data_IF_878288988929
#
_entry.id   IF_878288988929
#
_cell.length_a   1.000
_cell.length_b   1.000
_cell.length_c   1.000
_cell.angle_alpha   90.00
_cell.angle_beta   90.00
_cell.angle_gamma   90.00
#
_symmetry.space_group_name_H-M   'P 1'
#
loop_
_entity.id
_entity.type
_entity.pdbx_description
1 polymer ?
#
# COMPACT_ATOMS: atom_id res chain seq x y z
N UNK A 1 14.29 0.97 -36.33
CA UNK A 1 14.23 -0.37 -36.43
C UNK A 1 14.49 -1.28 -34.68
N UNK A 2 14.78 -0.37 -33.89
CA UNK A 2 14.67 -0.89 -32.44
C UNK A 2 13.29 -0.55 -31.60
N UNK A 3 12.33 0.39 -31.70
CA UNK A 3 11.26 0.54 -31.51
C UNK A 3 10.32 0.15 -31.47
N UNK A 4 10.41 -0.87 -33.07
CA UNK A 4 9.53 -1.63 -33.34
C UNK A 4 9.39 -3.42 -32.34
N UNK A 5 10.44 -3.68 -32.09
CA UNK A 5 10.87 -4.81 -31.28
C UNK A 5 10.60 -4.68 -29.97
N UNK A 6 10.64 -3.61 -29.11
CA UNK A 6 10.12 -3.40 -28.45
C UNK A 6 8.76 -3.50 -27.83
N UNK A 7 7.92 -3.03 -29.19
CA UNK A 7 6.61 -3.10 -28.41
C UNK A 7 5.60 -4.76 -29.33
N UNK A 8 6.38 -5.22 -29.63
CA UNK A 8 5.73 -6.25 -29.99
C UNK A 8 6.40 -7.61 -29.01
N UNK A 9 7.63 -7.36 -28.23
CA UNK A 9 7.37 -7.67 -26.87
C UNK A 9 6.56 -7.53 -25.91
N UNK A 10 6.20 -6.72 -25.75
CA UNK A 10 5.12 -6.19 -24.82
C UNK A 10 4.02 -6.20 -25.28
N UNK A 11 3.67 -6.62 -26.37
CA UNK A 11 2.13 -7.30 -26.75
C UNK A 11 2.28 -8.94 -26.31
N UNK A 12 2.89 -9.61 -26.26
CA UNK A 12 3.57 -11.00 -26.14
C UNK A 12 3.46 -11.59 -24.46
N UNK A 13 3.85 -10.82 -23.63
CA UNK A 13 3.63 -10.49 -22.33
C UNK A 13 2.54 -10.51 -21.89
N UNK A 14 1.39 -11.35 -21.68
CA UNK A 14 0.58 -11.54 -20.82
C UNK A 14 0.87 -10.69 -19.44
N UNK A 15 0.90 -9.80 -19.14
CA UNK A 15 1.52 -8.98 -17.96
C UNK A 15 0.46 -8.69 -17.44
N UNK A 16 0.18 -9.28 -16.23
CA UNK A 16 -0.56 -9.20 -15.17
C UNK A 16 -0.54 -7.63 -14.32
N UNK A 17 0.50 -6.56 -14.43
CA UNK A 17 0.97 -5.47 -14.17
C UNK A 17 0.22 -4.56 -15.12
N UNK A 18 -0.27 -3.52 -14.43
CA UNK A 18 -0.73 -2.08 -15.03
C UNK A 18 0.49 -1.45 -15.19
N UNK A 19 0.64 -1.00 -16.83
CA UNK A 19 1.48 -0.59 -17.47
C UNK A 19 1.90 0.60 -18.10
N UNK A 20 2.49 1.64 -17.96
CA UNK A 20 2.93 3.33 -18.07
C UNK A 20 3.96 3.24 -19.58
N UNK A 21 3.75 3.58 -20.72
CA UNK A 21 4.62 3.94 -21.83
C UNK A 21 4.71 5.52 -21.66
N UNK A 22 5.65 6.00 -21.56
CA UNK A 22 6.59 7.04 -22.29
C UNK A 22 6.69 6.84 -23.75
N UNK A 23 5.83 7.89 -23.88
CA UNK A 23 6.31 7.81 -25.58
C UNK A 23 7.26 9.52 -25.83
N UNK A 24 7.94 9.84 -27.08
CA UNK A 24 8.68 10.96 -27.70
C UNK A 24 7.89 11.38 -28.48
N UNK A 25 7.27 10.68 -29.14
CA UNK A 25 6.75 11.21 -30.70
C UNK A 25 5.56 10.11 -31.02
N UNK A 26 4.48 10.52 -31.11
CA UNK A 26 3.36 9.72 -31.39
C UNK A 26 2.80 9.36 -32.72
N UNK A 27 3.57 8.62 -33.20
CA UNK A 27 2.57 7.58 -34.34
C UNK A 27 1.74 7.16 -34.06
N UNK A 28 0.60 8.22 -34.11
CA UNK A 28 -0.53 7.59 -33.89
C UNK A 28 -1.29 6.14 -33.68
N UNK A 29 -0.94 5.94 -35.01
CA UNK A 29 -1.47 4.56 -35.70
C UNK A 29 -1.01 3.39 -35.30
N UNK A 30 0.17 3.68 -34.61
CA UNK A 30 0.83 2.39 -34.22
C UNK A 30 0.78 1.92 -32.51
N UNK A 31 0.12 3.21 -31.99
CA UNK A 31 -0.23 3.14 -30.37
C UNK A 31 -1.79 2.88 -30.02
N UNK A 32 -2.58 2.67 -31.23
CA UNK A 32 -4.44 2.53 -31.21
C UNK A 32 -4.38 1.04 -30.48
N UNK A 33 -3.52 0.00 -31.20
CA UNK A 33 -3.49 -1.31 -30.48
C UNK A 33 -3.46 -1.41 -29.23
N UNK A 34 -2.63 -0.11 -28.96
CA UNK A 34 -1.88 -0.69 -27.46
C UNK A 34 -2.76 -0.13 -26.46
N UNK A 35 -3.44 0.98 -27.08
CA UNK A 35 -4.63 1.59 -25.77
C UNK A 35 -5.75 1.16 -25.77
N UNK A 36 -6.16 0.11 -27.09
CA UNK A 36 -7.15 -0.79 -26.13
C UNK A 36 -7.14 -1.63 -25.58
N UNK A 37 -5.85 -2.17 -24.54
CA UNK A 37 -5.45 -2.34 -23.49
C UNK A 37 -5.86 -1.76 -22.36
N UNK A 38 -6.59 -1.89 -21.43
CA UNK A 38 -7.03 -1.52 -20.02
C UNK A 38 -5.97 -0.92 -19.03
N UNK A 39 -4.96 -1.76 -19.16
CA UNK A 39 -3.97 -1.89 -18.51
C UNK A 39 -2.90 -1.03 -19.01
N UNK A 40 -3.05 -0.60 -20.16
CA UNK A 40 -1.85 0.33 -20.64
C UNK A 40 -2.47 1.93 -20.52
N UNK A 41 -1.96 2.64 -20.04
CA UNK A 41 -1.91 3.97 -20.66
C UNK A 41 -0.33 4.24 -21.16
N UNK A 42 -0.55 5.36 -22.11
CA UNK A 42 0.57 6.63 -22.94
C UNK A 42 0.42 7.62 -22.02
N UNK A 43 1.66 7.92 -21.71
CA UNK A 43 2.37 9.87 -21.53
C UNK A 43 3.20 10.11 -22.70
N UNK A 44 3.23 10.95 -23.16
CA UNK A 44 4.13 11.79 -23.58
C UNK A 44 5.37 12.34 -22.76
N UNK A 45 6.55 12.26 -23.06
CA UNK A 45 7.69 12.52 -22.69
C UNK A 45 7.81 13.67 -21.80
N UNK A 46 7.04 14.62 -22.73
CA UNK A 46 7.11 16.30 -22.44
C UNK A 46 5.61 16.59 -22.11
N UNK A 47 4.97 15.36 -21.18
CA UNK A 47 3.94 15.74 -20.03
C UNK A 47 4.60 16.48 -18.89
N UNK A 48 3.72 17.21 -18.13
CA UNK A 48 3.64 17.48 -16.67
C UNK A 48 3.45 16.29 -15.80
N UNK A 49 4.29 16.91 -14.59
CA UNK A 49 4.04 15.59 -13.42
C UNK A 49 2.33 15.59 -13.23
N UNK A 50 1.64 16.46 -13.12
CA UNK A 50 0.18 16.53 -12.86
C UNK A 50 -0.41 15.54 -13.74
N UNK A 51 -0.11 15.82 -15.35
CA UNK A 51 -0.41 14.45 -16.38
C UNK A 51 0.00 13.29 -16.06
N UNK A 52 1.46 13.09 -15.59
CA UNK A 52 1.79 11.63 -15.52
C UNK A 52 1.14 10.85 -14.03
N UNK A 53 0.92 11.82 -13.05
CA UNK A 53 0.41 10.97 -12.08
C UNK A 53 -1.02 10.81 -12.49
N UNK A 54 -1.69 11.64 -13.01
CA UNK A 54 -3.23 11.35 -13.21
C UNK A 54 -3.33 10.01 -14.02
N UNK A 55 -2.27 10.08 -15.06
CA UNK A 55 -2.34 8.85 -15.69
C UNK A 55 -1.90 7.57 -15.02
N UNK A 56 -0.63 7.79 -14.29
CA UNK A 56 -0.93 6.71 -13.20
C UNK A 56 -1.84 6.21 -12.37
N UNK A 57 -2.70 7.25 -11.77
CA UNK A 57 -3.88 7.10 -10.85
C UNK A 57 -5.11 6.29 -11.97
N UNK A 58 -5.02 6.75 -13.23
CA UNK A 58 -6.37 6.16 -13.85
C UNK A 58 -5.59 4.63 -14.46
N UNK A 59 -4.25 4.44 -14.50
CA UNK A 59 -3.68 2.83 -14.38
C UNK A 59 -3.69 1.60 -13.23
N UNK A 60 -3.41 1.99 -11.99
CA UNK A 60 -3.53 1.54 -11.31
C UNK A 60 -5.14 1.74 -10.52
N UNK A 61 -6.27 2.47 -11.00
CA UNK A 61 -7.37 2.84 -10.95
C UNK A 61 -7.53 3.18 -9.37
N UNK A 62 -8.27 3.73 -9.19
CA UNK A 62 -9.04 4.07 -7.37
C UNK A 62 -8.72 2.47 -7.10
N UNK A 63 -7.91 1.24 -7.01
CA UNK A 63 -7.96 0.77 -6.05
C UNK A 63 -6.48 0.48 -5.44
N UNK A 64 -6.10 1.81 -4.22
CA UNK A 64 -6.37 1.71 -3.45
C UNK A 64 -7.67 0.64 -2.92
N UNK A 65 -7.79 -0.35 -2.98
CA UNK A 65 -9.28 -0.90 -2.41
C UNK A 65 -9.22 0.15 -0.86
N UNK A 66 -10.09 0.79 -0.44
CA UNK A 66 -10.35 1.83 0.27
C UNK A 66 -10.63 0.84 1.57
N UNK A 67 -10.48 -0.37 1.81
CA UNK A 67 -10.46 -1.56 2.21
C UNK A 67 -9.26 -2.27 2.07
N UNK A 68 -8.11 -2.16 3.52
CA UNK A 68 -7.13 -3.32 3.96
C UNK A 68 -8.06 -4.61 4.65
N UNK A 69 -7.15 -5.61 3.88
CA UNK A 69 -8.12 -6.83 4.62
C UNK A 69 -6.83 -7.84 5.21
N UNK A 70 -7.19 -8.61 6.41
CA UNK A 70 -6.14 -9.32 6.67
C UNK A 70 -7.00 -10.53 7.57
N UNK A 71 -7.08 -11.73 7.31
CA UNK A 71 -7.96 -12.45 7.78
C UNK A 71 -9.20 -12.44 7.61
N UNK A 72 -10.00 -11.97 8.91
CA UNK A 72 -11.08 -11.74 9.25
C UNK A 72 -10.94 -9.57 9.63
N UNK A 73 -9.95 -9.61 9.66
CA UNK A 73 -9.96 -8.02 9.67
C UNK A 73 -9.75 -7.00 8.73
N UNK A 74 -10.50 -6.30 8.84
CA UNK A 74 -10.98 -5.47 7.48
C UNK A 74 -10.45 -3.97 8.02
N UNK A 75 -9.78 -3.06 7.14
CA UNK A 75 -9.35 -1.25 7.58
C UNK A 75 -10.08 -0.86 6.44
N UNK A 76 -11.12 0.24 6.79
CA UNK A 76 -11.67 1.14 6.07
C UNK A 76 -10.80 2.44 6.03
N UNK A 77 -9.75 2.63 4.82
CA UNK A 77 -9.02 3.83 4.59
C UNK A 77 -9.55 5.65 4.53
N UNK A 78 -10.70 5.07 4.15
CA UNK A 78 -12.03 6.59 4.19
C UNK A 78 -12.56 6.88 5.53
N UNK A 79 -13.14 6.16 5.82
CA UNK A 79 -13.92 5.95 7.55
C UNK A 79 -12.62 6.27 8.91
N UNK A 80 -11.75 5.63 8.50
CA UNK A 80 -10.60 5.36 9.47
C UNK A 80 -10.89 4.20 10.57
N UNK A 81 -12.18 3.28 9.52
CA UNK A 81 -12.60 2.16 10.73
C UNK A 81 -11.93 0.80 10.46
N UNK A 82 -11.77 0.20 11.43
CA UNK A 82 -11.67 -1.35 11.50
C UNK A 82 -12.62 -2.24 12.47
N UNK A 83 -12.36 -3.29 11.28
CA UNK A 83 -13.70 -4.17 11.99
C UNK A 83 -12.57 -5.95 12.39
N UNK A 84 -12.95 -6.37 13.13
CA UNK A 84 -12.64 -7.86 13.42
C UNK A 84 -13.66 -8.95 13.37
N UNK A 85 -14.07 -9.66 12.36
CA UNK A 85 -15.38 -9.91 12.16
C UNK A 85 -16.18 -9.02 11.92
N UNK A 86 -17.32 -8.97 12.83
CA UNK A 86 -18.55 -8.22 12.69
C UNK A 86 -18.28 -7.39 13.64
N UNK A 87 -17.31 -7.30 14.50
CA UNK A 87 -16.87 -6.34 15.25
C UNK A 87 -15.86 -5.01 15.53
N UNK A 88 -17.01 -3.57 15.47
CA UNK A 88 -16.51 -2.39 15.24
C UNK A 88 -15.05 -2.79 16.29
N UNK A 89 -13.87 -2.50 15.78
CA UNK A 89 -13.29 -1.87 17.09
C UNK A 89 -12.96 -0.68 17.33
N UNK A 90 -12.89 -0.23 18.13
CA UNK A 90 -12.51 1.23 19.50
C UNK A 90 -11.61 1.36 19.32
N UNK A 91 -10.73 1.99 18.11
CA UNK A 91 -9.53 2.44 18.46
C UNK A 91 -9.14 4.03 18.02
N UNK A 92 -7.86 4.63 18.72
CA UNK A 92 -7.83 5.44 18.58
C UNK A 92 -6.99 6.05 17.04
N UNK A 93 -6.51 7.06 16.90
CA UNK A 93 -6.53 7.19 15.58
C UNK A 93 -4.88 6.60 15.52
N UNK A 94 -4.16 6.83 16.62
CA UNK A 94 -2.73 6.14 16.37
C UNK A 94 -2.69 4.49 16.47
N UNK A 95 -3.54 4.11 17.28
CA UNK A 95 -3.63 2.69 17.16
C UNK A 95 -4.11 2.36 15.87
N UNK A 96 -4.96 3.42 15.18
CA UNK A 96 -5.65 2.65 13.80
C UNK A 96 -4.17 2.99 13.25
N UNK A 97 -3.47 4.05 13.03
CA UNK A 97 -2.41 4.18 12.04
C UNK A 97 -1.22 3.40 12.55
N UNK A 98 -1.04 2.37 13.60
CA UNK A 98 -0.02 1.27 13.89
C UNK A 98 -0.65 -0.03 13.47
N UNK A 99 -1.58 -0.02 13.39
CA UNK A 99 -2.70 -1.38 12.83
C UNK A 99 -2.89 -1.81 10.75
N UNK A 100 -2.69 -0.41 10.71
CA UNK A 100 -2.74 0.03 8.88
C UNK A 100 -1.15 -0.64 8.82
N UNK A 101 -0.09 0.32 9.41
CA UNK A 101 1.38 0.15 9.08
C UNK A 101 1.73 -1.41 9.18
N UNK A 102 1.36 -1.70 10.09
CA UNK A 102 1.38 -3.81 10.00
C UNK A 102 0.50 -4.27 9.04
N UNK A 103 -0.24 -4.19 8.60
CA UNK A 103 -1.13 -4.78 7.70
C UNK A 103 -0.47 -4.58 6.74
N UNK A 104 -0.15 -3.29 5.99
CA UNK A 104 1.23 -3.35 4.88
C UNK A 104 2.11 -3.93 5.10
N UNK A 105 2.96 -3.70 5.99
CA UNK A 105 4.14 -4.40 6.09
C UNK A 105 4.31 -5.61 7.17
N UNK A 106 2.75 -6.60 6.50
CA UNK A 106 3.26 -8.01 6.72
C UNK A 106 4.80 -8.79 6.57
N UNK A 107 4.79 -9.92 7.76
CA UNK A 107 6.06 -10.42 7.68
C UNK A 107 7.19 -9.81 7.95
N UNK A 108 6.81 -8.62 8.07
CA UNK A 108 8.68 -7.58 8.30
C UNK A 108 8.70 -7.43 10.09
N UNK A 109 10.22 -7.45 10.14
CA UNK A 109 10.39 -7.33 11.92
C UNK A 109 10.42 -5.71 11.44
N UNK A 110 10.08 -5.25 12.27
CA UNK A 110 10.15 -4.06 12.93
C UNK A 110 10.84 -3.28 14.05
N UNK A 111 11.85 -2.32 13.96
CA UNK A 111 11.85 -1.87 15.89
C UNK A 111 11.46 -0.88 16.31
N UNK A 112 11.35 -0.80 17.33
CA UNK A 112 10.59 0.32 18.08
C UNK A 112 10.91 1.61 18.06
N UNK A 113 11.90 1.62 17.52
CA UNK A 113 12.75 3.39 16.83
C UNK A 113 12.00 3.25 15.14
N UNK A 114 12.17 2.15 14.53
CA UNK A 114 11.11 2.11 13.36
C UNK A 114 10.11 2.33 13.07
N UNK A 115 9.04 1.83 14.12
CA UNK A 115 7.86 2.08 14.12
C UNK A 115 7.27 3.30 14.49
N UNK A 116 8.20 4.33 15.95
CA UNK A 116 8.10 5.50 16.33
C UNK A 116 8.05 6.68 15.12
N UNK A 117 8.93 6.16 14.42
CA UNK A 117 9.94 7.30 13.09
C UNK A 117 8.43 6.88 11.72
N UNK A 118 8.16 5.80 11.48
CA UNK A 118 7.23 5.77 10.68
C UNK A 118 5.53 5.99 10.92
N UNK A 119 5.14 5.61 11.54
CA UNK A 119 3.76 5.55 12.53
C UNK A 119 3.68 6.99 13.25
N UNK A 120 4.56 7.58 14.23
CA UNK A 120 4.51 8.64 14.55
C UNK A 120 4.99 10.00 14.01
N UNK A 121 5.67 9.37 13.46
CA UNK A 121 7.08 10.42 12.50
C UNK A 121 8.13 11.01 12.89
N UNK A 122 9.29 11.94 12.60
CA UNK A 122 10.41 12.36 12.41
C UNK A 122 10.05 13.12 14.52
N UNK A 123 9.25 13.95 14.00
CA UNK A 123 9.28 15.21 15.17
C UNK A 123 8.30 14.66 16.52
N UNK A 124 8.26 13.51 16.69
CA UNK A 124 7.71 12.65 17.64
C UNK A 124 8.70 12.94 18.72
N UNK A 125 8.71 13.66 20.08
CA UNK A 125 9.48 13.37 21.11
C UNK A 125 9.26 12.60 22.36
N UNK A 126 8.45 11.94 22.36
CA UNK A 126 8.20 10.36 22.86
C UNK A 126 9.36 9.41 22.32
N UNK A 127 9.28 8.40 23.85
CA UNK A 127 10.27 7.47 23.57
C UNK A 127 9.37 6.12 22.87
N UNK A 128 10.55 5.45 22.30
CA UNK A 128 10.09 4.35 21.99
C UNK A 128 9.74 3.25 22.76
N UNK A 129 8.93 3.35 23.92
CA UNK A 129 8.25 2.60 25.05
C UNK A 129 6.63 3.17 24.35
N UNK A 130 6.36 4.17 23.78
CA UNK A 130 5.29 4.75 23.40
C UNK A 130 5.04 3.76 22.54
N UNK A 131 5.27 3.01 21.37
CA UNK A 131 5.12 1.61 20.98
C UNK A 131 4.48 0.57 21.67
N UNK A 132 5.38 -0.13 22.51
CA UNK A 132 4.99 -0.97 23.70
C UNK A 132 3.72 -0.77 24.42
N UNK A 133 3.31 0.38 24.58
CA UNK A 133 1.82 0.79 24.83
C UNK A 133 0.78 0.38 23.96
N UNK A 134 1.29 0.81 22.88
CA UNK A 134 -0.31 1.09 21.41
C UNK A 134 -0.27 -0.50 21.66
N UNK A 135 1.13 -1.07 21.34
CA UNK A 135 1.18 -2.67 20.80
C UNK A 135 0.34 -3.21 21.62
N UNK A 136 0.84 -3.16 23.10
CA UNK A 136 -0.70 -4.08 24.58
C UNK A 136 -1.64 -3.49 24.26
N UNK A 137 -2.37 -1.83 23.60
CA UNK A 137 -3.30 -1.72 23.60
C UNK A 137 -4.16 -2.08 22.42
N UNK A 138 -3.61 -2.34 21.40
CA UNK A 138 -4.12 -2.92 19.90
C UNK A 138 -4.45 -4.34 20.53
N UNK A 139 -3.70 -5.25 20.93
CA UNK A 139 -3.34 -6.41 21.14
C UNK A 139 -5.10 -6.88 21.95
N UNK A 140 -5.02 -6.10 22.88
CA UNK A 140 -6.09 -6.13 23.81
C UNK A 140 -7.59 -6.22 23.00
N UNK A 141 -7.41 -5.00 22.19
CA UNK A 141 -8.68 -4.72 21.69
C UNK A 141 -8.94 -5.67 19.91
N UNK A 142 -7.93 -6.11 19.89
CA UNK A 142 -8.07 -7.39 18.42
C UNK A 142 -9.23 -8.66 19.32
N UNK A 143 -8.40 -8.88 20.55
CA UNK A 143 -9.14 -10.07 21.39
C UNK A 143 -7.80 -11.02 21.46
N UNK A 144 -8.39 -11.85 22.50
CA UNK A 144 -7.54 -13.62 22.43
C UNK A 144 -6.74 -13.86 21.65
N UNK A 145 -8.27 -14.09 20.82
CA UNK A 145 -7.94 -14.95 19.19
C UNK A 145 -7.10 -14.40 18.05
N UNK A 146 -6.85 -13.60 18.60
CA UNK A 146 -5.91 -12.50 17.26
C UNK A 146 -4.73 -11.57 17.63
N UNK A 147 -4.51 -11.59 19.39
CA UNK A 147 -3.22 -11.26 20.14
C UNK A 147 -2.26 -11.54 19.46
N UNK A 148 -1.79 -13.01 19.10
CA UNK A 148 -0.65 -13.66 18.51
C UNK A 148 -0.44 -12.71 17.13
N UNK A 149 -1.32 -12.15 16.16
CA UNK A 149 -0.88 -11.68 15.26
C UNK A 149 0.46 -10.30 15.12
N UNK A 150 0.20 -9.34 16.28
CA UNK A 150 1.55 -9.07 16.87
C UNK A 150 2.23 -9.62 17.33
N UNK A 151 3.58 -10.36 16.97
CA UNK A 151 4.40 -11.16 17.50
C UNK A 151 5.63 -9.91 18.53
N UNK A 152 5.87 -10.66 19.36
CA UNK A 152 7.17 -9.45 19.85
C UNK A 152 8.32 -10.14 19.24
N UNK A 153 9.39 -9.68 18.56
CA UNK A 153 10.63 -9.99 18.57
C UNK A 153 11.60 -9.76 19.37
N UNK A 154 12.10 -10.76 19.97
CA UNK A 154 12.53 -9.89 21.55
C UNK A 154 13.77 -9.51 21.31
N UNK A 155 14.40 -8.34 21.68
CA UNK A 155 15.23 -7.23 22.01
C UNK A 155 15.40 -6.62 20.26
N UNK A 156 14.57 -7.02 19.71
CA UNK A 156 14.18 -6.30 18.38
C UNK A 156 13.37 -5.58 18.29
N UNK A 157 11.91 -5.77 18.53
CA UNK A 157 10.63 -5.09 17.99
C UNK A 157 9.28 -5.79 17.73
N UNK A 158 8.98 -5.76 16.87
CA UNK A 158 7.44 -6.75 16.68
C UNK A 158 7.39 -6.83 15.08
N UNK A 159 6.61 -7.73 14.75
CA UNK A 159 6.25 -8.11 13.57
C UNK A 159 4.72 -8.78 13.17
N UNK A 160 4.43 -8.27 12.24
CA UNK A 160 2.79 -8.89 12.23
C UNK A 160 2.64 -9.58 11.00
N UNK A 161 1.91 -10.95 11.44
CA UNK A 161 1.71 -12.02 10.36
C UNK A 161 0.22 -12.92 11.12
#
# INVERSE_FOLDING_TARGET
>A
GETKKNLSDLESSNKPFPTLIIVDSVDFEQTVELIQNPQIELVSSNSNLEEVSARVHALVGDSESEMLEFKDLTINLKTYEAKAGEVLLDLTFMEYELLKFFIVNQDNVWSREQLLEKVWGYDYFGGARTVDVHVRRLRAKLGENRNDWIKTVHSVGYKFN
#
